data_IF_861344079865
#
_entry.id   IF_861344079865
#
_cell.length_a   1.000
_cell.length_b   1.000
_cell.length_c   1.000
_cell.angle_alpha   90.00
_cell.angle_beta   90.00
_cell.angle_gamma   90.00
#
_symmetry.space_group_name_H-M   'P 1'
#
loop_
_entity.id
_entity.type
_entity.pdbx_description
1 polymer ?
#
# COMPACT_ATOMS: atom_id res chain seq x y z
N UNK A 1 -33.79 -102.47 9.34
CA UNK A 1 -34.48 -101.96 7.93
C UNK A 1 -34.97 -100.95 8.57
N UNK A 2 -34.21 -99.56 8.46
CA UNK A 2 -34.72 -97.94 8.88
C UNK A 2 -34.05 -97.13 7.79
N UNK A 3 -33.93 -96.66 6.90
CA UNK A 3 -33.23 -95.14 6.28
C UNK A 3 -33.62 -94.24 6.90
N UNK A 4 -32.29 -94.01 6.79
CA UNK A 4 -32.04 -92.47 7.38
C UNK A 4 -31.71 -91.05 6.37
N UNK A 5 -32.71 -90.45 6.41
CA UNK A 5 -32.49 -89.02 5.47
C UNK A 5 -31.35 -87.91 6.08
N UNK A 6 -30.44 -88.32 5.13
CA UNK A 6 -29.31 -86.75 5.64
C UNK A 6 -29.79 -85.56 5.15
N UNK A 7 -30.09 -84.60 6.27
CA UNK A 7 -30.29 -83.40 5.68
C UNK A 7 -28.95 -82.58 5.20
N UNK A 8 -28.65 -82.07 3.67
CA UNK A 8 -27.45 -81.18 3.77
C UNK A 8 -27.66 -79.83 3.95
N UNK A 9 -27.65 -78.87 5.38
CA UNK A 9 -27.59 -77.26 5.10
C UNK A 9 -26.69 -76.45 4.06
N UNK A 10 -27.34 -76.08 3.08
CA UNK A 10 -26.07 -75.35 2.18
C UNK A 10 -26.60 -73.65 3.26
N UNK A 11 -25.22 -73.40 3.74
CA UNK A 11 -25.38 -71.80 4.55
C UNK A 11 -24.69 -71.27 3.36
N UNK A 12 -25.26 -70.42 2.48
CA UNK A 12 -24.91 -69.21 1.97
C UNK A 12 -24.64 -68.00 2.79
N UNK A 13 -23.23 -67.79 3.01
CA UNK A 13 -22.52 -66.46 4.03
C UNK A 13 -22.53 -65.67 2.46
N UNK A 14 -23.33 -64.31 3.04
CA UNK A 14 -23.54 -63.09 2.39
C UNK A 14 -22.44 -62.31 3.04
N UNK A 15 -21.48 -62.46 2.19
CA UNK A 15 -20.37 -61.37 2.85
C UNK A 15 -20.33 -59.86 2.69
N UNK A 16 -21.06 -58.68 3.93
CA UNK A 16 -21.68 -57.16 3.34
C UNK A 16 -20.29 -56.46 4.10
N UNK A 17 -19.82 -56.42 2.61
CA UNK A 17 -18.14 -55.52 2.54
C UNK A 17 -19.26 -54.16 3.19
N UNK A 18 -18.43 -53.76 4.02
CA UNK A 18 -18.54 -52.07 4.46
C UNK A 18 -17.77 -51.56 3.61
N UNK A 19 -17.76 -50.76 2.85
CA UNK A 19 -16.58 -49.72 2.24
C UNK A 19 -17.17 -48.43 3.19
N UNK A 20 -16.06 -48.36 4.36
CA UNK A 20 -15.42 -47.47 5.16
C UNK A 20 -14.76 -46.24 3.59
N UNK A 21 -16.29 -45.72 3.43
CA UNK A 21 -15.68 -44.71 2.83
C UNK A 21 -14.33 -43.23 4.00
N UNK A 22 -13.70 -43.85 3.54
CA UNK A 22 -12.60 -42.18 4.54
C UNK A 22 -12.90 -41.33 4.19
N UNK A 23 -13.75 -40.38 5.25
CA UNK A 23 -14.11 -39.39 5.33
C UNK A 23 -12.39 -38.54 5.34
N UNK A 24 -11.51 -38.54 4.25
CA UNK A 24 -10.80 -37.47 4.62
C UNK A 24 -10.73 -36.33 5.35
N UNK A 25 -10.78 -35.83 6.88
CA UNK A 25 -11.09 -34.52 6.97
C UNK A 25 -9.72 -33.66 6.03
N UNK A 26 -11.16 -32.94 5.15
CA UNK A 26 -9.83 -32.24 4.51
C UNK A 26 -9.15 -30.76 5.53
N UNK A 27 -8.08 -31.07 6.31
CA UNK A 27 -7.50 -30.25 6.53
C UNK A 27 -7.76 -28.67 6.73
N UNK A 28 -8.18 -27.72 6.98
CA UNK A 28 -8.83 -26.46 7.49
C UNK A 28 -7.67 -25.90 6.34
N UNK A 29 -7.70 -25.60 5.10
CA UNK A 29 -6.72 -24.62 4.43
C UNK A 29 -6.59 -23.23 4.66
N UNK A 30 -5.59 -22.36 5.98
CA UNK A 30 -5.51 -21.36 6.14
C UNK A 30 -4.36 -20.37 5.69
N UNK A 31 -4.89 -19.35 4.43
CA UNK A 31 -4.24 -18.33 4.32
C UNK A 31 -3.86 -17.35 5.63
N UNK A 32 -2.72 -16.61 5.63
CA UNK A 32 -2.54 -15.33 6.13
C UNK A 32 -1.40 -14.36 5.49
N UNK A 33 -2.43 -13.60 5.62
CA UNK A 33 -2.25 -12.22 4.36
C UNK A 33 -2.21 -11.17 5.79
N UNK A 34 -1.24 -10.16 5.60
CA UNK A 34 -1.06 -8.52 6.32
C UNK A 34 -1.13 -7.92 4.71
N UNK A 35 -1.52 -6.59 5.37
CA UNK A 35 -1.35 -5.62 4.48
C UNK A 35 -1.59 -4.23 5.30
N UNK A 36 -1.46 -3.05 4.50
CA UNK A 36 -1.52 -1.61 5.08
C UNK A 36 -3.23 -1.47 5.49
N UNK A 37 -3.56 -0.79 6.23
CA UNK A 37 -4.73 -0.67 7.41
C UNK A 37 -5.70 0.12 6.39
N UNK A 38 -6.99 -0.20 6.03
CA UNK A 38 -7.87 0.47 4.74
C UNK A 38 -7.81 -0.01 3.71
N UNK A 39 -6.73 -0.71 3.03
CA UNK A 39 -6.42 -0.71 1.67
C UNK A 39 -6.65 -2.15 0.97
N UNK A 40 -7.94 -2.55 0.95
CA UNK A 40 -8.83 -3.83 0.96
C UNK A 40 -9.83 -3.55 0.94
N UNK A 41 -11.16 -4.08 -0.46
CA UNK A 41 -12.42 -3.65 -0.61
C UNK A 41 -12.44 -4.60 0.76
N UNK A 42 -14.18 -4.16 1.54
CA UNK A 42 -14.53 -5.38 2.81
C UNK A 42 -14.77 -6.75 2.45
N UNK A 43 -15.27 -7.01 0.64
CA UNK A 43 -15.97 -8.00 0.78
C UNK A 43 -15.17 -8.66 -0.20
N UNK A 44 -13.72 -8.32 -0.40
CA UNK A 44 -12.65 -8.73 -1.43
C UNK A 44 -11.99 -10.54 -0.51
N UNK A 45 -11.82 -10.47 1.10
CA UNK A 45 -11.64 -11.06 1.42
C UNK A 45 -12.07 -12.61 1.29
N UNK A 46 -13.66 -12.09 1.82
CA UNK A 46 -14.56 -12.93 1.95
C UNK A 46 -15.26 -13.42 0.62
N UNK A 47 -14.93 -12.81 -0.53
CA UNK A 47 -15.18 -13.40 -1.51
C UNK A 47 -14.33 -14.72 -1.80
N UNK A 48 -13.03 -14.57 -1.77
CA UNK A 48 -12.18 -15.76 -2.29
C UNK A 48 -12.33 -16.47 -1.24
N UNK A 49 -12.19 -15.93 0.14
CA UNK A 49 -12.93 -17.94 1.36
C UNK A 49 -13.82 -18.06 0.44
N UNK A 50 -14.88 -17.84 0.24
CA UNK A 50 -16.42 -18.45 -0.37
C UNK A 50 -15.55 -19.29 -1.87
N UNK A 51 -14.89 -18.59 -2.78
CA UNK A 51 -14.51 -19.21 -3.80
C UNK A 51 -13.14 -20.37 -3.78
N UNK A 52 -12.74 -20.28 -3.13
CA UNK A 52 -11.60 -21.06 -3.16
C UNK A 52 -11.72 -22.25 -1.71
N UNK A 53 -12.61 -21.93 -0.60
CA UNK A 53 -12.67 -22.77 0.35
C UNK A 53 -11.21 -23.06 1.32
N UNK A 54 -10.82 -21.45 1.31
CA UNK A 54 -9.49 -21.07 2.01
C UNK A 54 -9.87 -20.43 3.20
N UNK A 55 -9.43 -20.50 4.50
CA UNK A 55 -9.71 -19.74 5.49
C UNK A 55 -8.34 -18.37 5.48
N UNK A 56 -9.29 -17.06 5.41
CA UNK A 56 -7.75 -16.31 5.38
C UNK A 56 -7.94 -15.41 6.89
N UNK A 57 -6.38 -15.57 7.26
CA UNK A 57 -6.55 -14.78 8.66
C UNK A 57 -5.56 -12.98 7.83
N UNK A 58 -6.69 -12.41 8.05
CA UNK A 58 -6.33 -11.24 7.35
C UNK A 58 -5.67 -10.09 8.37
N UNK A 59 -4.06 -9.60 8.45
CA UNK A 59 -3.82 -8.65 9.83
C UNK A 59 -3.51 -7.69 9.22
N UNK A 60 -4.03 -6.14 9.25
CA UNK A 60 -3.57 -4.86 8.78
C UNK A 60 -2.23 -4.75 9.82
N UNK A 61 -1.24 -3.75 8.81
CA UNK A 61 -0.38 -3.26 9.70
C UNK A 61 -0.57 -1.60 8.72
N UNK A 62 0.09 -0.57 10.01
CA UNK A 62 -0.06 0.79 9.56
C UNK A 62 1.63 1.42 9.65
N UNK A 63 2.61 0.42 9.74
CA UNK A 63 3.87 0.88 9.66
C UNK A 63 4.87 0.04 9.01
N UNK A 64 5.07 0.26 7.88
CA UNK A 64 6.46 0.04 7.11
C UNK A 64 7.56 -0.94 7.86
N UNK A 65 8.07 -0.02 9.40
CA UNK A 65 8.83 -0.24 10.11
C UNK A 65 8.72 -1.72 10.95
N UNK A 66 7.64 -1.77 11.09
CA UNK A 66 7.32 -2.56 12.08
C UNK A 66 6.91 -3.99 10.76
N UNK A 67 6.50 -3.70 10.28
CA UNK A 67 6.20 -5.17 9.64
C UNK A 67 7.91 -5.58 8.80
N UNK A 68 8.39 -4.48 8.12
CA UNK A 68 9.75 -5.04 8.26
C UNK A 68 10.88 -6.00 9.37
N UNK A 69 10.72 -5.52 10.34
CA UNK A 69 10.97 -5.69 11.72
C UNK A 69 10.58 -7.37 11.77
N UNK A 70 9.47 -7.62 11.67
CA UNK A 70 8.76 -8.62 11.88
C UNK A 70 9.27 -9.78 10.52
N UNK A 71 9.45 -9.14 9.52
CA UNK A 71 9.80 -10.20 8.13
C UNK A 71 11.23 -10.25 8.53
N UNK A 72 12.30 -9.35 9.17
CA UNK A 72 13.61 -9.70 9.59
C UNK A 72 14.01 -10.52 10.25
N UNK A 73 12.97 -10.57 11.28
CA UNK A 73 13.15 -11.35 12.59
C UNK A 73 13.07 -12.79 11.86
N UNK A 74 12.49 -13.37 10.76
CA UNK A 74 11.83 -14.51 10.45
C UNK A 74 10.91 -15.24 11.19
N UNK A 75 10.67 -16.37 10.77
CA UNK A 75 8.78 -16.74 10.96
C UNK A 75 7.75 -16.19 11.29
N UNK A 76 7.77 -14.76 10.40
CA UNK A 76 6.92 -13.75 10.11
C UNK A 76 5.62 -14.64 10.43
N UNK A 77 5.13 -15.64 10.06
CA UNK A 77 3.54 -16.16 10.28
C UNK A 77 2.84 -15.83 8.93
N UNK A 78 3.28 -15.00 8.29
CA UNK A 78 2.29 -14.90 6.97
C UNK A 78 2.90 -15.42 5.76
N UNK A 79 2.17 -15.36 5.14
CA UNK A 79 1.93 -16.50 3.76
C UNK A 79 1.86 -15.19 2.60
N UNK A 80 1.05 -14.09 2.58
CA UNK A 80 1.35 -13.22 1.85
C UNK A 80 1.59 -11.96 2.71
N UNK A 81 2.29 -11.48 1.85
CA UNK A 81 2.56 -9.47 2.33
C UNK A 81 2.70 -8.43 1.48
N UNK A 82 1.41 -7.61 1.35
CA UNK A 82 1.53 -6.35 0.50
C UNK A 82 2.80 -5.27 1.37
N UNK A 83 3.38 -4.91 0.60
CA UNK A 83 4.44 -3.74 0.95
C UNK A 83 4.86 -3.08 -0.14
N UNK A 84 5.82 -1.72 0.14
CA UNK A 84 6.67 -0.67 -0.89
C UNK A 84 7.22 -1.43 -1.18
N UNK A 85 7.10 -1.28 -2.73
CA UNK A 85 8.76 -1.57 -3.85
C UNK A 85 9.71 -1.23 -3.24
N UNK A 86 10.18 -0.12 -3.14
CA UNK A 86 11.58 0.00 -2.26
C UNK A 86 12.05 -0.88 -1.13
N UNK A 87 10.77 -0.53 -0.44
CA UNK A 87 11.02 -2.05 1.23
C UNK A 87 11.63 -3.08 0.68
N UNK A 88 10.12 -3.66 -0.37
CA UNK A 88 10.72 -5.20 -0.90
C UNK A 88 11.82 -5.23 -1.60
N UNK A 89 12.32 -4.48 -2.14
CA UNK A 89 13.88 -4.92 -3.12
C UNK A 89 15.25 -4.81 -1.86
N UNK A 90 14.96 -4.21 -0.49
CA UNK A 90 15.72 -4.14 0.37
C UNK A 90 15.62 -5.78 0.87
N UNK A 91 14.05 -6.18 1.30
CA UNK A 91 13.95 -8.06 1.44
C UNK A 91 14.28 -8.59 0.90
N UNK A 92 14.24 -8.90 -0.34
CA UNK A 92 14.90 -9.38 -1.58
C UNK A 92 16.39 -9.51 -1.46
N UNK A 93 17.21 -8.37 -1.21
CA UNK A 93 18.88 -8.57 -1.21
C UNK A 93 18.95 -9.64 -0.02
N UNK A 94 17.97 -9.66 0.84
CA UNK A 94 17.95 -9.87 2.87
C UNK A 94 18.04 -11.14 2.81
N UNK A 95 17.79 -12.04 1.42
CA UNK A 95 16.63 -13.37 0.80
C UNK A 95 15.69 -13.64 1.82
N UNK A 96 14.38 -12.79 2.46
CA UNK A 96 13.42 -12.37 3.16
C UNK A 96 12.56 -12.97 1.95
N UNK A 97 12.19 -12.40 0.88
CA UNK A 97 10.88 -12.75 0.36
C UNK A 97 11.70 -14.04 -1.13
N UNK A 98 10.43 -14.73 -1.00
CA UNK A 98 10.62 -15.86 -1.98
C UNK A 98 10.11 -15.17 -3.63
N UNK A 99 11.11 -16.33 -4.75
CA UNK A 99 10.56 -16.14 -6.08
C UNK A 99 9.35 -16.51 -6.26
N UNK A 100 8.42 -16.00 -6.51
CA UNK A 100 7.21 -16.29 -7.32
C UNK A 100 7.64 -17.38 -8.70
N UNK A 101 6.61 -18.77 -8.26
CA UNK A 101 6.33 -18.98 -9.51
C UNK A 101 5.16 -18.94 -10.62
N UNK A 102 5.88 -18.36 -11.64
CA UNK A 102 5.57 -17.66 -12.31
C UNK A 102 4.39 -18.34 -13.56
N UNK A 103 4.45 -20.05 -14.00
CA UNK A 103 3.54 -20.67 -13.98
C UNK A 103 1.93 -20.61 -13.65
N UNK A 104 2.20 -20.36 -11.86
CA UNK A 104 1.06 -20.29 -11.47
C UNK A 104 0.40 -19.06 -11.00
N UNK A 105 0.88 -17.72 -11.90
CA UNK A 105 0.64 -16.76 -12.36
C UNK A 105 -0.35 -16.08 -13.63
N UNK A 106 -1.77 -17.09 -14.29
CA UNK A 106 -2.32 -16.77 -15.21
C UNK A 106 -2.79 -15.24 -15.38
N UNK A 107 -2.68 -14.83 -14.06
CA UNK A 107 -3.19 -13.41 -14.64
C UNK A 107 -2.41 -11.79 -14.66
N UNK A 108 -1.33 -12.66 -14.52
CA UNK A 108 -0.03 -11.68 -14.47
C UNK A 108 -0.37 -10.51 -15.81
N UNK A 109 -0.59 -10.93 -16.60
CA UNK A 109 -0.84 -10.30 -18.14
C UNK A 109 -1.82 -9.24 -18.50
N UNK A 110 -2.76 -9.52 -17.06
CA UNK A 110 -3.58 -8.08 -16.53
C UNK A 110 -2.23 -6.83 -16.39
N UNK A 111 -1.65 -7.04 -15.51
CA UNK A 111 -0.55 -5.64 -14.89
C UNK A 111 0.02 -4.91 -16.00
N UNK A 112 0.12 -3.87 -15.98
CA UNK A 112 0.10 -2.39 -17.09
C UNK A 112 1.68 -2.94 -16.85
N UNK A 113 2.15 -2.98 -18.55
CA UNK A 113 4.02 -3.71 -18.54
C UNK A 113 4.76 -2.49 -18.43
N UNK A 114 3.98 -1.02 -18.22
CA UNK A 114 4.94 0.15 -17.80
C UNK A 114 5.39 0.12 -16.57
N UNK A 115 4.40 0.01 -15.63
CA UNK A 115 4.18 -0.28 -14.13
C UNK A 115 5.33 -1.93 -14.06
N UNK A 116 5.53 -2.68 -14.67
CA UNK A 116 6.44 -3.85 -14.86
C UNK A 116 7.80 -3.46 -15.11
N UNK A 117 7.57 -2.86 -16.04
CA UNK A 117 9.00 -2.10 -16.52
C UNK A 117 10.04 -1.44 -15.37
N UNK A 118 9.29 -0.57 -14.82
CA UNK A 118 9.66 -0.03 -13.69
C UNK A 118 10.04 -0.83 -12.24
N UNK A 119 9.06 -1.46 -11.83
CA UNK A 119 9.31 -2.24 -11.13
C UNK A 119 11.12 -2.87 -11.22
N UNK A 120 10.78 -3.77 -12.76
CA UNK A 120 12.30 -4.59 -12.81
C UNK A 120 13.48 -3.77 -12.96
N UNK A 121 13.14 -2.48 -13.56
CA UNK A 121 14.50 -1.21 -13.08
C UNK A 121 14.87 -1.27 -12.00
N UNK A 122 13.86 -0.97 -11.01
CA UNK A 122 13.96 0.23 -9.97
C UNK A 122 14.60 -1.11 -8.82
N UNK A 123 13.48 -2.08 -8.34
CA UNK A 123 13.16 -2.64 -6.99
C UNK A 123 13.14 -4.34 -7.43
N UNK A 124 12.65 -4.88 -8.33
CA UNK A 124 12.67 -6.47 -8.66
C UNK A 124 13.16 -7.01 -9.87
N UNK A 125 14.40 -6.88 -10.27
CA UNK A 125 15.04 -7.29 -11.37
C UNK A 125 14.35 -8.83 -12.11
N UNK A 126 13.62 -8.45 -13.39
CA UNK A 126 12.95 -9.54 -14.36
C UNK A 126 11.56 -10.00 -13.43
N UNK A 127 11.29 -8.88 -12.29
CA UNK A 127 9.87 -9.03 -11.37
C UNK A 127 9.68 -10.43 -11.35
N UNK A 128 10.84 -10.55 -10.37
CA UNK A 128 10.68 -11.93 -9.90
C UNK A 128 10.45 -12.22 -8.39
N UNK A 129 9.84 -11.38 -7.66
CA UNK A 129 9.49 -11.72 -6.42
C UNK A 129 8.14 -10.86 -6.22
N UNK A 130 7.64 -10.07 -6.84
CA UNK A 130 6.69 -8.87 -6.61
C UNK A 130 5.52 -8.62 -7.43
N UNK A 131 4.22 -8.87 -7.17
CA UNK A 131 3.44 -8.30 -8.22
C UNK A 131 2.89 -7.05 -7.66
N UNK A 132 2.75 -6.27 -8.52
CA UNK A 132 2.50 -4.77 -8.16
C UNK A 132 0.64 -4.79 -7.83
N UNK A 133 0.10 -3.76 -7.10
CA UNK A 133 -1.45 -3.86 -6.24
C UNK A 133 -1.91 -2.80 -6.87
N UNK A 134 -1.26 -1.70 -5.77
CA UNK A 134 -1.65 -0.33 -6.44
C UNK A 134 -0.76 0.46 -6.24
N UNK A 135 -0.92 2.00 -6.94
CA UNK A 135 0.43 2.68 -6.80
C UNK A 135 -0.36 4.34 -6.71
N UNK A 136 0.78 5.24 -6.41
CA UNK A 136 -0.42 6.49 -6.59
C UNK A 136 1.31 7.66 -6.24
N UNK A 137 0.92 8.54 -5.38
CA UNK A 137 1.64 9.52 -5.67
C UNK A 137 1.39 10.58 -3.75
N UNK A 138 1.72 11.66 -3.66
CA UNK A 138 1.62 12.41 -2.54
C UNK A 138 2.02 13.73 -3.04
N UNK A 139 1.23 14.48 -2.06
CA UNK A 139 1.44 15.62 -2.54
C UNK A 139 0.51 16.94 -1.28
N UNK A 140 -0.12 17.89 -1.19
CA UNK A 140 -0.90 18.43 -0.50
C UNK A 140 -2.42 18.88 -0.17
N UNK A 141 -3.09 18.33 0.71
CA UNK A 141 -4.68 18.37 0.37
C UNK A 141 -4.62 19.55 1.53
N UNK A 142 -5.80 20.49 1.08
CA UNK A 142 -5.56 22.30 1.72
C UNK A 142 -7.64 22.47 1.70
N UNK A 143 -7.88 22.93 2.74
CA UNK A 143 -8.58 23.84 2.34
C UNK A 143 -8.76 25.52 1.54
N UNK A 144 -9.05 25.25 0.98
CA UNK A 144 -8.86 26.70 -0.11
C UNK A 144 -9.07 28.02 0.93
N UNK A 145 -10.66 27.73 1.42
CA UNK A 145 -11.23 29.10 1.77
C UNK A 145 -10.52 29.30 3.14
N UNK A 146 -10.62 28.28 3.82
CA UNK A 146 -9.92 28.35 5.50
C UNK A 146 -8.26 28.84 5.14
N UNK A 147 -7.68 28.17 4.81
CA UNK A 147 -5.82 28.59 4.10
C UNK A 147 -6.35 30.09 3.72
N UNK A 148 -7.54 31.09 2.92
CA UNK A 148 -7.73 32.21 2.24
C UNK A 148 -8.06 32.70 3.06
N UNK A 149 -8.33 32.34 4.23
CA UNK A 149 -9.37 33.46 5.21
C UNK A 149 -8.09 33.82 6.31
N UNK A 150 -6.68 32.89 6.43
CA UNK A 150 -5.86 32.93 7.62
C UNK A 150 -5.08 33.53 6.96
N UNK A 151 -4.51 33.37 5.56
CA UNK A 151 -3.57 33.94 4.88
C UNK A 151 -3.51 33.97 3.48
N UNK A 152 -4.40 35.40 3.32
CA UNK A 152 -4.89 35.93 1.94
C UNK A 152 -3.98 35.30 0.65
N UNK A 153 -2.77 35.92 1.29
CA UNK A 153 -2.04 36.06 0.36
C UNK A 153 -1.01 33.53 0.57
N UNK A 154 -1.24 33.17 0.56
CA UNK A 154 -0.73 32.27 0.60
C UNK A 154 -0.45 31.41 -0.57
N UNK A 155 1.01 30.67 -0.70
CA UNK A 155 1.41 30.54 -2.27
C UNK A 155 0.45 28.99 -2.55
N UNK A 156 -0.95 28.72 -2.81
CA UNK A 156 -1.79 28.14 -2.81
C UNK A 156 -1.00 27.21 -4.30
N UNK A 157 -0.68 25.78 -4.41
CA UNK A 157 -0.18 24.97 -5.50
C UNK A 157 1.54 25.09 -5.15
N UNK A 158 1.71 25.38 -4.29
CA UNK A 158 3.35 25.72 -4.18
C UNK A 158 3.66 24.96 -2.92
N UNK A 159 4.87 23.88 -3.33
CA UNK A 159 5.09 23.24 -1.73
C UNK A 159 5.90 24.00 -0.74
N UNK A 160 6.19 25.42 -0.70
CA UNK A 160 6.15 26.46 0.12
C UNK A 160 4.94 26.51 1.04
N UNK A 161 3.89 25.98 0.67
CA UNK A 161 3.06 26.38 1.59
C UNK A 161 3.21 24.99 2.98
N UNK A 162 3.74 23.95 2.77
CA UNK A 162 4.72 23.27 3.75
C UNK A 162 6.04 23.17 4.33
N UNK A 163 6.65 23.32 3.25
CA UNK A 163 8.35 23.61 3.35
C UNK A 163 8.71 25.04 3.81
N UNK A 164 8.34 26.33 3.42
CA UNK A 164 8.85 27.46 4.03
C UNK A 164 8.19 27.90 5.40
N UNK A 165 9.22 28.19 6.12
CA UNK A 165 8.64 28.49 7.07
C UNK A 165 7.86 29.50 7.50
N UNK A 166 7.90 30.67 6.94
CA UNK A 166 7.39 31.99 6.98
C UNK A 166 5.81 31.71 6.49
N UNK A 167 5.43 30.85 5.60
CA UNK A 167 4.06 30.55 4.55
C UNK A 167 3.45 30.25 5.65
N UNK A 168 3.84 28.86 6.41
CA UNK A 168 3.80 27.69 7.34
C UNK A 168 3.39 28.08 8.57
N UNK A 169 4.18 29.51 9.16
CA UNK A 169 3.98 30.10 10.13
C UNK A 169 2.74 30.78 10.19
N UNK A 170 2.40 31.42 9.54
CA UNK A 170 0.54 31.60 8.99
C UNK A 170 -0.25 31.02 8.88
N UNK A 171 -0.11 29.68 8.26
CA UNK A 171 -0.50 28.65 7.81
C UNK A 171 -0.84 27.49 9.56
N UNK A 172 -0.27 27.97 10.40
CA UNK A 172 -0.23 26.88 11.50
C UNK A 172 -1.28 27.16 12.51
N UNK A 173 -1.69 28.84 12.10
CA UNK A 173 -3.23 29.57 12.52
C UNK A 173 -4.55 28.43 12.67
N UNK A 174 -4.54 27.73 11.54
CA UNK A 174 -5.65 27.33 10.93
C UNK A 174 -5.34 25.69 10.85
N UNK A 175 -4.25 25.26 11.26
CA UNK A 175 -3.75 23.65 12.10
C UNK A 175 -3.06 22.93 10.39
N UNK A 176 -2.01 22.54 10.88
CA UNK A 176 -1.16 21.46 9.48
C UNK A 176 -1.00 20.08 10.28
N UNK A 177 -1.35 19.63 9.66
CA UNK A 177 -0.63 18.39 9.77
C UNK A 177 0.24 17.38 8.53
N UNK A 178 0.97 16.96 9.00
CA UNK A 178 2.74 16.02 7.70
C UNK A 178 1.94 14.48 7.80
N UNK A 179 2.35 13.90 6.89
CA UNK A 179 2.26 12.04 7.11
C UNK A 179 3.50 12.17 7.47
N UNK A 180 3.56 11.06 8.67
CA UNK A 180 4.09 10.23 9.74
C UNK A 180 5.00 9.16 9.16
N UNK A 181 5.39 9.34 7.94
CA UNK A 181 6.45 8.59 7.10
C UNK A 181 7.70 9.42 6.54
N UNK A 182 8.52 8.71 7.38
CA UNK A 182 10.08 9.45 6.83
C UNK A 182 10.32 8.86 5.20
N UNK A 183 9.98 8.12 5.15
CA UNK A 183 10.07 7.71 3.16
C UNK A 183 9.32 8.53 2.38
N UNK A 184 8.54 9.10 2.87
CA UNK A 184 8.01 10.46 1.87
C UNK A 184 8.35 11.32 2.24
N UNK A 185 8.43 11.99 3.22
CA UNK A 185 8.52 13.25 3.29
C UNK A 185 10.08 14.02 3.72
N UNK A 186 11.15 13.22 3.87
CA UNK A 186 12.31 13.31 3.57
C UNK A 186 12.74 13.04 1.82
N UNK A 187 12.37 12.37 1.28
CA UNK A 187 12.51 13.22 -0.21
C UNK A 187 11.82 14.28 -1.10
N UNK A 188 10.55 14.39 -0.47
CA UNK A 188 9.91 15.57 -0.79
C UNK A 188 10.93 16.56 -0.31
N UNK A 189 11.25 17.02 0.75
CA UNK A 189 12.23 18.06 1.57
C UNK A 189 13.57 17.96 0.58
N UNK A 190 14.21 16.94 0.27
CA UNK A 190 15.49 16.84 -0.40
C UNK A 190 14.69 17.76 -2.29
N UNK A 191 13.95 16.98 -2.41
CA UNK A 191 13.08 17.86 -4.16
C UNK A 191 12.62 19.27 -3.55
N UNK A 192 12.26 19.39 -2.88
CA UNK A 192 12.00 21.04 -2.62
C UNK A 192 12.91 21.92 -2.66
N UNK A 193 14.15 21.65 -2.07
CA UNK A 193 15.52 22.45 -1.66
C UNK A 193 16.35 21.75 -3.24
N UNK A 194 15.79 21.13 -4.29
CA UNK A 194 16.27 21.03 -5.63
C UNK A 194 17.51 20.08 -5.50
N UNK A 195 17.24 19.59 -4.20
CA UNK A 195 18.40 18.20 -4.29
C UNK A 195 18.10 17.00 -4.91
N UNK A 196 18.79 15.89 -5.23
CA UNK A 196 18.23 14.73 -5.69
C UNK A 196 17.02 13.84 -4.43
N UNK A 197 15.99 13.52 -4.50
CA UNK A 197 14.81 12.83 -3.75
C UNK A 197 16.13 11.24 -3.26
N UNK A 198 17.05 10.81 -3.90
CA UNK A 198 17.65 10.00 -3.59
C UNK A 198 18.79 9.95 -3.30
N UNK A 199 19.18 11.32 -2.77
CA UNK A 199 20.40 11.66 -2.42
C UNK A 199 21.01 10.71 -1.19
N UNK A 200 22.59 10.66 -1.41
CA UNK A 200 23.23 9.46 -0.50
C UNK A 200 24.29 10.28 0.12
N UNK A 201 24.43 11.70 0.00
CA UNK A 201 24.88 12.86 0.48
C UNK A 201 24.85 13.24 1.56
N UNK A 202 25.75 13.03 2.78
CA UNK A 202 25.20 13.36 4.37
C UNK A 202 24.48 14.68 4.35
N UNK A 203 25.69 15.68 3.67
CA UNK A 203 25.58 17.02 3.69
C UNK A 203 23.68 17.45 3.60
N UNK A 204 23.48 16.91 2.02
CA UNK A 204 22.16 16.76 1.86
C UNK A 204 20.93 17.14 3.47
N UNK A 205 21.46 15.93 3.58
CA UNK A 205 20.32 15.64 4.81
C UNK A 205 20.62 16.32 5.83
N UNK A 206 21.87 17.31 6.18
CA UNK A 206 21.89 18.58 6.67
C UNK A 206 21.34 19.36 6.86
N UNK A 207 21.54 19.62 5.51
CA UNK A 207 20.15 20.89 4.92
C UNK A 207 18.58 20.78 4.71
N UNK A 208 18.75 19.38 4.80
CA UNK A 208 17.14 19.26 5.36
C UNK A 208 16.31 19.27 6.58
N UNK A 209 17.76 18.53 7.41
CA UNK A 209 17.55 19.10 8.92
C UNK A 209 17.22 19.93 9.29
N UNK A 210 18.24 21.03 9.03
CA UNK A 210 17.69 22.36 8.78
C UNK A 210 16.28 23.36 8.75
N UNK A 211 15.74 23.07 7.66
CA UNK A 211 14.75 23.26 7.39
C UNK A 211 13.60 22.67 7.97
N UNK A 212 13.56 21.58 8.02
CA UNK A 212 12.93 20.47 8.84
C UNK A 212 12.70 21.12 10.32
N UNK A 213 13.61 21.51 11.05
CA UNK A 213 14.00 22.30 12.71
C UNK A 213 12.75 23.96 12.26
N UNK A 214 13.44 24.39 11.51
CA UNK A 214 12.56 25.62 11.52
C UNK A 214 11.15 25.96 11.28
N UNK A 215 10.46 24.28 10.49
CA UNK A 215 9.32 24.99 10.46
C UNK A 215 8.45 23.54 11.37
N UNK A 216 9.30 22.68 12.07
CA UNK A 216 8.47 21.87 13.12
C UNK A 216 7.79 22.56 13.98
N UNK A 217 7.84 23.80 14.40
CA UNK A 217 7.20 24.54 15.58
C UNK A 217 5.65 24.75 15.28
N UNK A 218 5.50 24.75 13.77
CA UNK A 218 4.19 25.35 13.25
C UNK A 218 3.67 23.90 12.55
N UNK A 219 3.73 23.03 13.04
CA UNK A 219 3.04 21.49 12.54
C UNK A 219 2.56 21.11 13.82
N UNK A 220 1.14 21.09 13.92
CA UNK A 220 0.22 20.90 14.71
C UNK A 220 0.34 18.72 14.67
N UNK A 221 0.52 17.79 13.69
CA UNK A 221 0.14 16.44 14.37
C UNK A 221 1.15 15.48 13.13
N UNK A 222 1.61 14.83 13.55
CA UNK A 222 2.01 13.93 12.21
C UNK A 222 1.02 12.52 12.58
N UNK A 223 0.62 12.21 11.42
CA UNK A 223 -1.27 11.77 11.05
C UNK A 223 -1.18 11.02 9.41
N UNK A 224 -1.29 9.57 9.69
CA UNK A 224 -1.54 9.26 8.44
C UNK A 224 -2.84 8.92 7.97
N UNK A 225 -3.87 9.48 8.95
CA UNK A 225 -5.15 9.66 8.87
C UNK A 225 -6.03 10.61 8.76
N UNK A 226 -4.99 11.95 8.53
CA UNK A 226 -5.58 13.24 8.37
C UNK A 226 -6.39 13.69 7.59
N UNK A 227 -6.59 12.77 7.08
CA UNK A 227 -7.84 12.87 5.59
C UNK A 227 -9.19 12.61 6.09
N UNK A 228 -9.29 12.06 7.16
CA UNK A 228 -10.42 11.64 8.25
C UNK A 228 -11.00 12.99 8.64
N UNK A 229 -9.98 13.87 9.25
CA UNK A 229 -10.17 14.85 10.16
C UNK A 229 -10.00 16.18 9.60
N UNK A 230 -10.13 16.61 8.28
CA UNK A 230 -9.59 17.36 7.51
C UNK A 230 -11.60 18.10 7.16
N UNK A 231 -11.94 16.95 6.54
CA UNK A 231 -13.55 17.25 6.53
C UNK A 231 -14.29 18.29 7.55
N UNK A 232 -13.89 17.91 9.06
CA UNK A 232 -14.12 18.16 10.43
C UNK A 232 -13.60 19.48 10.55
N UNK A 233 -12.24 20.70 9.81
CA UNK A 233 -11.38 21.66 9.92
C UNK A 233 -10.85 21.25 10.93
N UNK A 234 -10.35 20.35 11.26
CA UNK A 234 -9.05 19.79 12.51
C UNK A 234 -7.84 21.13 11.77
N UNK A 235 -7.45 20.60 10.19
CA UNK A 235 -6.67 21.00 9.84
C UNK A 235 -7.18 21.92 8.24
N UNK A 236 -6.82 22.68 8.11
CA UNK A 236 -6.48 23.52 6.82
C UNK A 236 -5.54 23.04 5.19
N UNK A 237 -4.48 22.39 6.00
CA UNK A 237 -3.26 22.06 5.09
C UNK A 237 -2.58 20.53 5.70
N UNK A 238 -2.49 19.46 4.72
CA UNK A 238 -1.66 18.50 4.79
C UNK A 238 -1.43 18.06 3.93
N UNK A 239 0.11 17.25 4.38
CA UNK A 239 0.71 16.24 3.12
C UNK A 239 -0.20 14.99 3.16
N UNK A 240 -0.57 14.66 2.13
CA UNK A 240 -1.12 13.38 2.24
C UNK A 240 -0.38 12.64 0.85
N UNK A 241 -1.05 11.51 0.94
CA UNK A 241 -1.14 10.30 -0.49
C UNK A 241 -2.33 11.05 -1.16
N UNK A 242 -2.14 11.14 -2.23
CA UNK A 242 -2.91 11.48 -3.77
C UNK A 242 -4.77 10.95 -3.37
N UNK A 243 -4.48 9.49 -3.11
CA UNK A 243 -5.92 9.05 -2.99
C UNK A 243 -6.59 9.18 -1.66
N UNK A 244 -6.21 9.70 -0.84
CA UNK A 244 -6.26 9.84 0.61
C UNK A 244 -6.78 11.69 0.81
N UNK A 245 -5.89 11.87 -0.19
CA UNK A 245 -6.38 13.92 -0.84
C UNK A 245 -8.13 13.38 -0.91
N UNK A 246 -7.85 12.73 -2.08
CA UNK A 246 -9.51 12.68 -2.52
C UNK A 246 -10.83 12.09 -1.41
N UNK A 247 -10.36 11.06 -1.02
CA UNK A 247 -11.19 10.54 0.21
C UNK A 247 -11.18 11.51 1.21
N UNK A 248 -10.44 12.87 1.54
CA UNK A 248 -10.95 13.75 2.56
C UNK A 248 -11.95 15.07 1.29
N UNK A 249 -11.54 14.97 0.33
CA UNK A 249 -12.63 15.46 -0.65
C UNK A 249 -14.11 15.03 -0.86
N UNK A 250 -14.22 13.78 -0.69
CA UNK A 250 -14.92 12.92 -0.94
C UNK A 250 -15.73 13.26 0.02
N UNK A 251 -15.05 12.98 1.55
CA UNK A 251 -16.43 12.81 3.13
C UNK A 251 -16.44 14.04 3.03
N UNK A 252 -15.62 15.20 2.83
CA UNK A 252 -16.24 16.44 3.04
C UNK A 252 -17.57 16.82 2.49
N UNK A 253 -17.67 16.01 1.39
CA UNK A 253 -18.85 16.58 0.46
C UNK A 253 -20.12 15.98 0.90
N UNK A 254 -19.94 14.83 1.39
CA UNK A 254 -20.64 13.85 1.83
C UNK A 254 -20.96 14.63 3.58
N UNK A 255 -20.43 14.87 3.88
CA UNK A 255 -20.50 15.14 5.60
C UNK A 255 -21.35 16.65 5.55
N UNK A 256 -22.05 17.50 4.27
CA UNK A 256 -22.68 18.85 3.85
C UNK A 256 -22.00 20.02 5.34
N UNK A 257 -20.47 19.77 5.07
CA UNK A 257 -20.41 20.71 6.21
C UNK A 257 -20.08 22.45 6.27
N UNK A 258 -20.37 21.95 4.13
CA UNK A 258 -19.85 23.34 4.02
C UNK A 258 -18.32 23.59 3.29
N UNK A 259 -17.69 22.50 3.61
CA UNK A 259 -16.10 22.07 3.65
C UNK A 259 -15.74 21.88 1.86
N UNK A 260 -14.75 22.32 1.41
CA UNK A 260 -14.47 22.27 -0.22
C UNK A 260 -12.64 21.74 -0.05
N UNK A 261 -12.22 21.15 0.09
CA UNK A 261 -10.97 20.33 0.04
C UNK A 261 -11.07 20.56 -1.59
N UNK A 262 -9.50 20.61 -1.68
CA UNK A 262 -8.57 20.33 -2.74
C UNK A 262 -7.00 19.50 -2.60
N UNK A 263 -6.31 19.24 -3.73
CA UNK A 263 -5.40 18.64 -3.73
C UNK A 263 -4.40 19.42 -4.95
N UNK A 264 -3.12 19.26 -4.59
CA UNK A 264 -2.27 19.31 -5.77
C UNK A 264 -0.70 18.54 -5.19
N UNK A 265 -0.03 18.14 -7.08
CA UNK A 265 0.82 17.43 -7.09
C UNK A 265 1.87 18.70 -7.02
N UNK A 266 3.20 18.40 -6.12
CA UNK A 266 4.36 18.88 -6.59
C UNK A 266 4.80 18.92 -8.15
N UNK A 267 4.38 20.43 -8.86
CA UNK A 267 5.07 19.95 -9.96
C UNK A 267 6.40 20.23 -10.51
N UNK A 268 6.66 20.12 -11.54
CA UNK A 268 8.20 19.38 -11.89
C UNK A 268 9.34 18.70 -11.99
N UNK A 269 10.58 18.15 -12.93
CA UNK A 269 10.90 17.06 -12.95
C UNK A 269 11.51 16.87 -11.59
N UNK A 270 11.33 15.25 -11.10
CA UNK A 270 11.60 15.02 -9.84
C UNK A 270 10.93 15.38 -8.90
N UNK A 271 10.12 16.41 -8.88
CA UNK A 271 9.28 16.86 -7.60
C UNK A 271 8.42 16.00 -6.93
N UNK A 272 7.54 14.97 -7.46
CA UNK A 272 6.70 14.52 -7.08
C UNK A 272 7.11 12.52 -7.05
N UNK A 273 6.82 12.10 -5.97
CA UNK A 273 7.10 10.83 -6.24
C UNK A 273 5.85 9.85 -6.63
N UNK A 274 6.74 9.03 -7.36
CA UNK A 274 5.77 7.50 -7.84
C UNK A 274 5.98 6.93 -6.57
N UNK A 275 5.16 5.89 -6.19
CA UNK A 275 5.40 4.71 -5.53
C UNK A 275 4.03 3.46 -5.63
N UNK A 276 4.92 2.00 -5.87
CA UNK A 276 4.23 1.22 -6.46
C UNK A 276 3.80 0.35 -5.00
N UNK A 277 2.90 -0.16 -4.41
CA UNK A 277 2.70 -1.11 -3.45
C UNK A 277 2.15 -2.51 -4.18
N UNK A 278 3.22 -3.61 -3.61
CA UNK A 278 2.48 -4.86 -4.29
C UNK A 278 2.39 -6.15 -3.02
N UNK A 279 2.27 -7.10 -4.02
CA UNK A 279 2.16 -8.54 -2.95
C UNK A 279 3.61 -9.26 -3.08
N UNK A 280 3.75 -9.96 -2.01
CA UNK A 280 5.11 -10.51 -1.74
C UNK A 280 4.37 -12.45 -1.23
N UNK A 281 5.48 -13.05 -1.18
CA UNK A 281 5.25 -13.94 -0.46
C UNK A 281 6.73 -14.35 0.10
N UNK A 282 6.72 -14.39 1.64
CA UNK A 282 8.01 -14.44 2.61
C UNK A 282 8.12 -15.52 2.29
N UNK A 283 9.78 -15.45 2.49
CA UNK A 283 10.58 -17.09 2.24
C UNK A 283 10.41 -18.15 3.37
N UNK A 284 9.87 -17.74 4.37
CA UNK A 284 9.40 -18.50 5.37
C UNK A 284 7.73 -18.74 5.24
N UNK A 285 6.97 -18.46 4.23
CA UNK A 285 5.82 -18.78 4.22
C UNK A 285 5.39 -20.29 4.23
N UNK A 286 4.28 -20.99 4.89
CA UNK A 286 3.68 -22.20 5.22
C UNK A 286 2.80 -22.78 3.73
N UNK A 287 2.02 -21.87 3.26
CA UNK A 287 1.07 -21.67 2.53
C UNK A 287 1.49 -21.33 1.19
N UNK A 288 2.32 -21.70 0.09
CA UNK A 288 2.75 -21.02 -1.12
C UNK A 288 2.36 -20.87 -2.21
N UNK A 289 1.67 -22.59 -2.35
CA UNK A 289 0.34 -22.48 -3.08
C UNK A 289 -1.15 -21.60 -2.92
N UNK A 290 -1.11 -21.71 -1.62
CA UNK A 290 -2.28 -21.15 -1.55
C UNK A 290 -2.08 -19.65 -1.76
N UNK A 291 -1.03 -18.69 -0.93
CA UNK A 291 -0.61 -17.82 -1.68
C UNK A 291 -0.45 -17.11 -3.05
N UNK A 292 -0.22 -18.05 -4.00
CA UNK A 292 -0.22 -17.79 -5.28
C UNK A 292 -1.55 -18.09 -6.01
N UNK A 293 -2.48 -19.02 -5.31
CA UNK A 293 -3.93 -18.23 -5.96
C UNK A 293 -4.42 -17.40 -5.24
N UNK A 294 -4.54 -16.43 -4.17
CA UNK A 294 -4.78 -15.05 -3.43
C UNK A 294 -4.03 -14.15 -4.64
N UNK A 295 -2.36 -14.44 -4.43
CA UNK A 295 -2.12 -13.64 -5.61
C UNK A 295 -2.95 -13.55 -7.14
N UNK A 296 -3.35 -14.68 -7.86
CA UNK A 296 -3.99 -14.47 -8.93
C UNK A 296 -5.12 -14.03 -9.08
N UNK A 297 -5.87 -14.08 -8.09
CA UNK A 297 -7.32 -14.03 -7.02
C UNK A 297 -7.04 -11.84 -7.10
N UNK A 298 -6.19 -11.40 -6.83
CA UNK A 298 -6.03 -10.10 -6.84
C UNK A 298 -5.82 -9.44 -7.87
N UNK A 299 -5.32 -10.22 -9.24
CA UNK A 299 -4.69 -9.71 -10.59
C UNK A 299 -6.14 -9.47 -11.04
N UNK A 300 -7.40 -10.30 -10.83
CA UNK A 300 -8.23 -10.29 -11.47
C UNK A 300 -8.94 -8.86 -11.64
N UNK A 301 -9.21 -8.72 -13.23
CA UNK A 301 -9.57 -7.25 -13.21
C UNK A 301 -10.98 -6.75 -12.25
N UNK A 302 -12.12 -7.68 -12.30
CA UNK A 302 -12.80 -7.34 -11.39
C UNK A 302 -12.52 -6.97 -9.47
N UNK A 303 -11.66 -7.84 -9.62
CA UNK A 303 -11.15 -7.90 -7.92
C UNK A 303 -10.41 -6.22 -7.92
N UNK A 304 -9.40 -6.20 -8.57
CA UNK A 304 -9.06 -5.07 -8.78
C UNK A 304 -9.72 -3.57 -9.01
N UNK A 305 -10.69 -3.46 -9.72
CA UNK A 305 -11.38 -2.62 -9.76
C UNK A 305 -12.19 -2.32 -8.46
N UNK A 306 -12.47 -3.45 -8.07
CA UNK A 306 -13.32 -3.09 -6.30
C UNK A 306 -12.45 -2.73 -5.66
N UNK A 307 -11.72 -3.21 -5.26
CA UNK A 307 -10.82 -2.93 -4.27
C UNK A 307 -10.05 -1.56 -4.72
N UNK A 308 -10.06 -0.85 -6.27
CA UNK A 308 -9.40 0.64 -6.51
C UNK A 308 -10.56 1.53 -6.35
N UNK A 309 -12.14 0.98 -6.32
CA UNK A 309 -13.24 1.58 -6.51
C UNK A 309 -13.49 2.39 -4.35
N UNK A 310 -13.28 0.55 -3.70
CA UNK A 310 -12.96 1.19 -2.24
C UNK A 310 -12.02 2.20 -1.92
N UNK A 311 -10.81 1.35 -1.91
CA UNK A 311 -9.78 2.81 -1.82
C UNK A 311 -9.38 3.80 -2.76
N UNK A 312 -9.74 4.13 -3.33
CA UNK A 312 -9.79 5.51 -4.44
C UNK A 312 -8.47 5.31 -4.63
N UNK A 313 -7.25 3.92 -4.73
CA UNK A 313 -5.92 4.10 -5.13
C UNK A 313 -5.68 3.89 -6.33
N UNK A 314 -4.90 3.89 -7.58
CA UNK A 314 -4.93 3.70 -8.89
C UNK A 314 -4.08 1.96 -9.08
N UNK A 315 -4.96 1.38 -9.40
CA UNK A 315 -4.51 -0.33 -9.21
C UNK A 315 -3.45 0.11 -10.96
N UNK A 316 -2.75 -1.14 -10.19
CA UNK A 316 -1.47 -1.46 -11.34
C UNK A 316 -2.46 -2.62 -12.21
N UNK A 317 -3.67 -3.13 -12.57
CA UNK A 317 -4.62 -3.85 -13.41
C UNK A 317 -4.59 -2.77 -14.33
N UNK A 318 -3.96 -3.13 -15.40
CA UNK A 318 -4.89 -1.99 -16.64
C UNK A 318 -6.18 -2.41 -17.37
N UNK A 319 -6.14 -3.77 -16.92
CA UNK A 319 -7.45 -4.45 -17.53
C UNK A 319 -8.67 -3.92 -16.53
N UNK A 320 -8.48 -3.67 -15.25
CA UNK A 320 -9.36 -3.34 -14.44
C UNK A 320 -9.92 -1.94 -14.32
N UNK A 321 -9.20 -0.91 -15.42
CA UNK A 321 -8.98 0.51 -15.75
C UNK A 321 -10.42 0.49 -16.22
N UNK A 322 -11.03 -0.15 -17.05
CA UNK A 322 -12.73 0.11 -17.30
C UNK A 322 -13.56 -0.42 -16.95
N UNK A 323 -13.45 -0.83 -15.69
CA UNK A 323 -14.23 -1.30 -14.20
C UNK A 323 -14.08 -0.11 -13.30
N UNK A 324 -13.26 0.56 -13.33
CA UNK A 324 -13.36 1.91 -12.07
C UNK A 324 -14.74 3.01 -12.14
N UNK A 325 -14.80 3.49 -11.23
CA UNK A 325 -15.52 4.69 -11.60
C UNK A 325 -15.17 6.09 -12.15
N UNK A 326 -15.67 6.58 -12.43
CA UNK A 326 -15.17 8.10 -13.43
C UNK A 326 -14.68 8.90 -12.33
N UNK A 327 -15.19 8.80 -11.01
CA UNK A 327 -14.73 9.66 -10.48
C UNK A 327 -13.42 9.64 -10.08
N UNK A 328 -13.08 8.15 -9.62
CA UNK A 328 -11.62 7.86 -9.15
C UNK A 328 -10.67 8.05 -10.37
N UNK A 329 -11.13 7.42 -11.69
CA UNK A 329 -10.64 7.41 -13.16
C UNK A 329 -9.88 8.91 -12.97
N UNK A 330 -10.86 10.08 -13.22
CA UNK A 330 -10.41 11.17 -13.82
C UNK A 330 -9.55 12.25 -12.84
N UNK A 331 -9.77 11.95 -11.39
CA UNK A 331 -8.59 12.86 -10.63
C UNK A 331 -7.09 12.43 -10.86
N UNK A 332 -6.56 13.65 -11.20
CA UNK A 332 -5.42 13.40 -11.07
C UNK A 332 -4.47 13.14 -9.61
N UNK A 333 -5.57 12.81 -8.40
CA UNK A 333 -4.66 12.69 -7.55
C UNK A 333 -4.29 10.86 -7.38
N UNK A 334 -5.17 10.65 -7.56
CA UNK A 334 -5.05 9.09 -8.04
C UNK A 334 -4.56 8.67 -9.18
N UNK A 335 -4.85 9.11 -10.39
CA UNK A 335 -4.27 8.91 -12.29
C UNK A 335 -4.02 10.22 -12.45
N UNK A 336 -2.80 10.34 -12.16
CA UNK A 336 -1.89 11.54 -13.04
C UNK A 336 -1.50 11.35 -14.34
N UNK A 337 -1.70 12.09 -15.05
CA UNK A 337 -1.35 11.73 -16.70
C UNK A 337 -0.12 11.36 -17.31
N UNK A 338 0.09 10.28 -18.27
CA UNK A 338 1.78 10.09 -18.19
C UNK A 338 2.79 11.14 -18.37
N UNK A 339 2.43 12.74 -18.84
CA UNK A 339 3.45 13.31 -18.63
C UNK A 339 3.96 14.07 -17.54
N UNK A 340 2.34 14.13 -16.25
CA UNK A 340 3.30 13.83 -14.87
C UNK A 340 3.69 12.92 -14.51
N UNK A 341 3.82 11.76 -14.81
CA UNK A 341 4.07 10.25 -14.36
C UNK A 341 5.60 10.25 -14.78
N UNK A 342 6.10 10.65 -16.05
CA UNK A 342 7.03 10.61 -16.55
C UNK A 342 8.29 11.75 -15.84
N UNK A 343 7.47 12.75 -15.53
CA UNK A 343 8.16 13.88 -14.20
C UNK A 343 8.61 13.35 -12.75
N UNK A 344 7.97 12.51 -12.91
CA UNK A 344 8.01 11.79 -11.09
C UNK A 344 9.39 10.94 -10.34
N UNK A 345 9.83 10.93 -9.53
CA UNK A 345 10.62 10.06 -8.97
C UNK A 345 10.32 9.00 -8.45
N UNK A 346 10.49 7.97 -8.15
CA UNK A 346 10.96 6.95 -7.50
C UNK A 346 11.86 6.66 -6.53
N UNK A 347 11.50 6.24 -5.19
CA UNK A 347 12.52 6.02 -4.15
C UNK A 347 13.83 4.85 -4.42
N UNK A 348 14.63 5.15 -4.11
CA UNK A 348 16.07 4.29 -4.25
C UNK A 348 16.36 3.07 -3.36
N UNK A 349 16.16 2.00 -3.09
CA UNK A 349 17.06 1.50 -1.96
C UNK A 349 18.36 2.57 -1.55
N UNK A 350 18.30 2.46 -0.63
CA UNK A 350 19.17 3.70 0.57
C UNK A 350 20.48 2.70 1.25
N UNK A 351 21.85 2.83 0.48
CA UNK A 351 22.63 2.27 1.92
C UNK A 351 22.48 2.23 3.14
N UNK A 352 22.53 1.22 4.28
CA UNK A 352 22.26 0.84 5.52
C UNK A 352 23.00 2.57 5.94
N UNK A 353 23.74 3.08 5.90
CA UNK A 353 24.48 4.10 6.32
C UNK A 353 23.37 5.32 6.49
N UNK A 354 23.10 5.78 5.06
CA UNK A 354 22.03 6.63 4.16
C UNK A 354 20.34 6.08 5.40
N UNK A 355 20.29 5.22 5.21
CA UNK A 355 18.56 4.65 5.84
C UNK A 355 19.19 5.55 7.65
N UNK A 356 19.76 5.09 8.19
CA UNK A 356 20.07 5.45 9.48
C UNK A 356 19.84 7.17 9.55
N UNK A 357 20.50 7.40 8.99
CA UNK A 357 20.95 9.07 8.77
C UNK A 357 19.65 9.57 8.50
N UNK A 358 18.59 9.19 7.50
CA UNK A 358 16.82 9.56 7.15
C UNK A 358 16.21 9.08 8.54
N UNK A 359 16.36 8.30 9.02
CA UNK A 359 15.20 7.88 10.42
C UNK A 359 15.89 8.57 11.63
N UNK A 360 17.46 9.07 12.00
CA UNK A 360 17.86 10.07 12.57
C UNK A 360 17.49 11.20 12.67
N UNK A 361 17.34 11.66 11.03
CA UNK A 361 16.97 12.96 10.84
C UNK A 361 14.89 13.25 11.19
N UNK A 362 14.39 12.32 11.06
CA UNK A 362 12.78 11.95 10.70
C UNK A 362 12.54 12.09 12.38
N UNK A 363 13.42 11.53 13.61
CA UNK A 363 13.02 11.36 14.75
C UNK A 363 13.20 12.62 15.47
N UNK A 364 14.74 13.19 14.98
CA UNK A 364 14.66 14.71 15.60
C UNK A 364 13.86 15.77 15.05
N UNK A 365 13.22 15.55 13.91
CA UNK A 365 11.70 16.94 13.09
C UNK A 365 11.11 16.55 14.15
N UNK A 366 10.19 15.18 14.64
CA UNK A 366 9.53 14.86 15.32
C UNK A 366 9.68 15.33 16.73
N UNK A 367 10.66 15.34 16.91
CA UNK A 367 10.96 15.19 18.93
C UNK A 367 10.62 17.32 18.75
N UNK A 368 11.17 17.78 17.57
CA UNK A 368 11.65 19.18 17.93
C UNK A 368 12.73 19.41 18.02
N UNK A 369 13.89 18.80 17.93
CA UNK A 369 15.43 18.85 18.32
C UNK A 369 16.78 19.20 17.24
#
# INVERSE_FOLDING_TARGET
MKMANKLVHLTCGASVGVLLAGMAWAEDRVLRVTNWGEYIAEDTISNFEAEYGIKVIYDPYDSAEAIDAKLLAGNSGYDVVSHAGSDVARLIKAGIIAPLDKSKLDQISNIDPAIMAQLASDWDPDNAHFIPYMWGTHGVTYNEALVLETYPDAPIGSMDMVFNPDHLKELSKCGVSFLDSPGDIIPMALAHLGLDPNSTNPDDYDKVAAMLAEIRPYIKTFDNYAYQRMPQKEFCVSTTWGPDGLLAMSGAAEADTGVVLDFFLPEGQGKAQLWIDGWVIPSDAANVEDAHLFLNYMMRPEVAANDSNFTWYATANLTAKPLIDEEVTSSPAAFPTSDQVDLMYTTAVLPPKVERLQTRTWTNFKAGN
#
